data_IF_002695180248
#
_entry.id   IF_002695180248
#
_cell.length_a   1.000
_cell.length_b   1.000
_cell.length_c   1.000
_cell.angle_alpha   90.00
_cell.angle_beta   90.00
_cell.angle_gamma   90.00
#
_symmetry.space_group_name_H-M   'P 1'
#
loop_
_entity.id
_entity.type
_entity.pdbx_description
1 polymer ?
#
# COMPACT_ATOMS: atom_id res chain seq x y z
N UNK A 1 39.05 70.76 -62.45
CA UNK A 1 39.17 69.69 -63.63
C UNK A 1 39.31 68.24 -63.00
N UNK A 2 38.54 67.09 -63.47
CA UNK A 2 38.14 66.48 -62.28
C UNK A 2 38.98 64.96 -62.85
N UNK A 3 39.99 64.75 -62.35
CA UNK A 3 41.09 63.82 -62.86
C UNK A 3 40.91 62.74 -63.44
N UNK A 4 39.62 61.92 -63.14
CA UNK A 4 38.71 60.98 -63.43
C UNK A 4 37.68 61.10 -64.79
N UNK A 5 37.41 62.51 -64.89
CA UNK A 5 36.67 63.04 -66.42
C UNK A 5 37.99 63.27 -67.60
N UNK A 6 39.16 63.36 -67.19
CA UNK A 6 40.31 63.47 -68.31
C UNK A 6 41.50 61.92 -68.80
N UNK A 7 40.93 61.23 -67.53
CA UNK A 7 41.08 60.10 -67.51
C UNK A 7 40.41 58.78 -68.43
N UNK A 8 39.40 58.79 -68.28
CA UNK A 8 37.93 58.49 -68.90
C UNK A 8 38.02 58.68 -70.55
N UNK A 9 38.45 60.54 -70.68
CA UNK A 9 38.41 60.51 -72.08
C UNK A 9 39.61 60.54 -72.52
N UNK A 10 40.80 59.81 -71.96
CA UNK A 10 41.67 59.54 -72.89
C UNK A 10 41.83 58.00 -72.88
N UNK A 11 40.83 57.54 -72.66
CA UNK A 11 40.41 55.73 -72.81
C UNK A 11 39.25 55.45 -73.86
N UNK A 12 38.60 56.91 -74.04
CA UNK A 12 37.93 57.01 -75.00
C UNK A 12 38.81 57.40 -76.51
N UNK A 13 39.52 58.31 -75.73
CA UNK A 13 39.80 58.72 -77.26
C UNK A 13 41.23 57.93 -78.07
N UNK A 14 41.52 56.54 -76.61
CA UNK A 14 42.51 55.23 -77.01
C UNK A 14 41.61 54.35 -77.99
N UNK A 15 40.43 54.23 -77.58
CA UNK A 15 39.64 53.29 -78.66
C UNK A 15 38.98 53.63 -79.70
N UNK A 16 38.54 55.37 -79.88
CA UNK A 16 37.85 56.08 -81.09
C UNK A 16 39.28 55.75 -82.05
N UNK A 17 40.71 56.01 -81.69
CA UNK A 17 41.79 55.88 -82.00
C UNK A 17 42.13 54.56 -83.54
N UNK A 18 42.09 53.74 -82.23
CA UNK A 18 42.28 51.99 -82.85
C UNK A 18 40.99 51.89 -83.78
N UNK A 19 39.56 52.77 -83.43
CA UNK A 19 38.56 52.76 -84.63
C UNK A 19 38.74 53.03 -85.70
N UNK A 20 39.09 54.35 -85.74
CA UNK A 20 39.36 54.79 -87.01
C UNK A 20 41.29 54.33 -87.97
N UNK A 21 41.84 54.03 -86.92
CA UNK A 21 43.19 52.98 -87.91
C UNK A 21 42.30 51.83 -88.42
N UNK A 22 41.36 51.41 -88.14
CA UNK A 22 40.62 49.91 -88.64
C UNK A 22 40.07 50.39 -89.64
N UNK A 23 39.22 51.29 -89.25
CA UNK A 23 38.53 52.08 -90.44
C UNK A 23 39.45 52.31 -92.20
N UNK A 24 40.40 53.12 -92.10
CA UNK A 24 41.53 53.30 -92.36
C UNK A 24 42.29 51.95 -93.04
N UNK A 25 42.65 51.00 -92.58
CA UNK A 25 43.15 50.34 -93.09
C UNK A 25 42.02 49.21 -93.82
N UNK A 26 41.00 49.03 -93.93
CA UNK A 26 40.08 48.08 -94.50
C UNK A 26 39.40 49.21 -95.69
N UNK A 27 39.84 50.35 -95.67
CA UNK A 27 39.66 51.41 -97.14
C UNK A 27 40.93 51.47 -97.76
N UNK A 28 42.17 50.61 -97.70
CA UNK A 28 43.07 50.20 -98.26
C UNK A 28 42.82 49.38 -99.51
N UNK A 29 42.73 49.67 -100.77
CA UNK A 29 42.33 48.85 -101.74
C UNK A 29 44.06 48.39 -102.41
N UNK A 30 44.17 46.92 -102.14
CA UNK A 30 44.84 46.24 -102.06
C UNK A 30 44.61 45.70 -102.96
N UNK A 31 45.14 45.35 -104.66
CA UNK A 31 45.02 44.69 -105.79
C UNK A 31 45.46 42.87 -105.53
N UNK A 32 46.67 43.18 -105.08
CA UNK A 32 47.77 41.92 -104.88
C UNK A 32 46.63 40.92 -103.82
N UNK A 33 47.03 39.46 -103.83
CA UNK A 33 46.55 38.36 -102.86
C UNK A 33 47.19 38.44 -101.98
N UNK A 34 48.69 39.00 -102.04
CA UNK A 34 49.34 38.26 -100.54
C UNK A 34 48.99 39.76 -99.80
N UNK A 35 48.89 40.78 -100.17
CA UNK A 35 48.73 42.37 -99.81
C UNK A 35 47.14 42.19 -99.10
N UNK A 36 46.19 41.70 -99.55
CA UNK A 36 44.87 41.33 -99.27
C UNK A 36 44.87 40.52 -97.93
N UNK A 37 46.12 39.61 -98.54
CA UNK A 37 46.18 38.46 -96.15
C UNK A 37 46.69 39.85 -95.46
N UNK A 38 47.53 39.98 -95.70
CA UNK A 38 48.26 40.85 -94.63
C UNK A 38 47.05 41.67 -94.00
N UNK A 39 46.34 42.44 -94.74
CA UNK A 39 45.32 43.43 -94.49
C UNK A 39 44.32 42.91 -93.53
N UNK A 40 44.05 41.62 -93.96
CA UNK A 40 43.28 40.95 -92.96
C UNK A 40 43.85 40.29 -91.88
N UNK A 41 45.32 39.94 -92.07
CA UNK A 41 45.86 39.42 -90.50
C UNK A 41 46.07 40.79 -89.46
N UNK A 42 46.44 42.22 -90.15
CA UNK A 42 46.13 43.10 -89.59
C UNK A 42 45.06 43.47 -88.87
N UNK A 43 44.23 43.26 -89.42
CA UNK A 43 42.38 44.02 -89.60
C UNK A 43 41.94 42.91 -88.13
N UNK A 44 42.71 41.31 -88.06
CA UNK A 44 42.28 40.64 -87.17
C UNK A 44 42.44 40.67 -85.70
N UNK A 45 44.16 41.17 -86.02
CA UNK A 45 44.52 41.50 -84.89
C UNK A 45 44.11 42.65 -84.06
N UNK A 46 43.91 43.78 -84.74
CA UNK A 46 43.75 45.28 -84.33
C UNK A 46 41.76 44.76 -83.69
N UNK A 47 41.41 43.84 -84.41
CA UNK A 47 39.68 43.62 -83.88
C UNK A 47 40.25 42.52 -82.26
N UNK A 48 41.17 41.75 -82.18
CA UNK A 48 41.58 41.25 -81.20
C UNK A 48 41.98 42.21 -80.14
N UNK A 49 42.70 43.34 -80.22
CA UNK A 49 43.05 43.93 -79.53
C UNK A 49 42.40 45.08 -78.74
N UNK A 50 41.35 45.38 -79.67
CA UNK A 50 40.59 46.15 -79.48
C UNK A 50 39.58 45.60 -78.53
N UNK A 51 39.06 44.65 -79.06
CA UNK A 51 37.86 43.78 -77.88
C UNK A 51 38.19 43.75 -76.33
N UNK A 52 39.90 43.17 -76.44
CA UNK A 52 40.57 43.15 -75.41
C UNK A 52 40.73 44.30 -74.44
N UNK A 53 41.07 45.57 -74.90
CA UNK A 53 40.85 47.06 -74.14
C UNK A 53 40.03 47.43 -73.63
N UNK A 54 38.45 47.23 -74.19
CA UNK A 54 37.07 47.80 -74.71
C UNK A 54 37.03 46.79 -73.07
N UNK A 55 37.30 45.61 -73.17
CA UNK A 55 36.62 44.74 -72.03
C UNK A 55 37.68 44.81 -70.48
N UNK A 56 39.16 45.15 -70.93
CA UNK A 56 40.00 45.64 -69.18
C UNK A 56 39.43 46.89 -69.17
N UNK A 57 38.65 47.91 -70.10
CA UNK A 57 38.27 49.31 -69.79
C UNK A 57 36.90 49.17 -68.76
N UNK A 58 36.15 48.02 -69.32
CA UNK A 58 35.17 48.09 -68.46
C UNK A 58 35.12 47.60 -67.11
N UNK A 59 35.96 46.62 -67.27
CA UNK A 59 36.21 45.92 -65.74
C UNK A 59 36.81 47.13 -64.48
N UNK A 60 37.79 47.70 -65.08
CA UNK A 60 38.35 48.78 -64.57
C UNK A 60 36.76 49.84 -63.90
N UNK A 61 36.00 50.24 -64.63
CA UNK A 61 35.07 50.96 -64.89
C UNK A 61 34.05 50.23 -63.61
N UNK A 62 33.79 49.54 -63.56
CA UNK A 62 32.74 48.54 -62.79
C UNK A 62 33.71 48.01 -61.61
N UNK A 63 34.64 47.85 -61.35
CA UNK A 63 35.39 47.45 -60.28
C UNK A 63 36.36 48.54 -59.57
N UNK A 64 36.62 49.90 -59.88
CA UNK A 64 37.61 50.77 -59.05
C UNK A 64 36.50 51.49 -58.55
N UNK A 65 37.28 51.92 -57.29
CA UNK A 65 36.14 52.77 -56.43
C UNK A 65 37.14 54.28 -56.56
N UNK A 66 36.50 54.98 -57.78
CA UNK A 66 37.25 56.09 -57.75
C UNK A 66 37.08 57.17 -57.28
N UNK A 67 35.83 57.13 -56.22
CA UNK A 67 34.93 58.32 -55.27
C UNK A 67 35.38 57.89 -54.20
N UNK A 68 35.96 56.77 -53.59
CA UNK A 68 35.80 56.62 -52.35
C UNK A 68 37.43 57.28 -51.67
N UNK A 69 37.12 58.18 -50.94
CA UNK A 69 38.27 58.59 -50.31
C UNK A 69 39.38 57.10 -49.78
N UNK A 70 40.49 56.62 -49.97
CA UNK A 70 41.09 55.85 -49.41
C UNK A 70 42.13 56.46 -48.65
N UNK A 71 42.43 55.69 -46.99
CA UNK A 71 43.34 56.32 -46.18
C UNK A 71 43.95 55.05 -46.16
N UNK A 72 45.85 54.69 -46.29
CA UNK A 72 46.26 53.73 -46.48
C UNK A 72 47.22 53.68 -45.36
N UNK A 73 47.03 52.52 -44.32
CA UNK A 73 48.32 53.21 -43.00
C UNK A 73 49.29 51.99 -42.93
N UNK A 74 50.18 53.16 -42.95
CA UNK A 74 51.58 51.95 -43.16
C UNK A 74 52.75 52.06 -41.96
N UNK A 75 52.95 50.46 -41.31
CA UNK A 75 54.04 50.97 -40.35
C UNK A 75 54.02 49.69 -39.76
N UNK A 76 55.04 49.67 -38.88
CA UNK A 76 55.16 48.16 -37.85
C UNK A 76 54.16 47.51 -36.60
N UNK A 77 54.33 46.58 -36.79
CA UNK A 77 53.54 45.60 -35.43
C UNK A 77 53.53 46.86 -34.43
N UNK A 78 52.86 46.96 -33.61
CA UNK A 78 52.39 47.91 -32.28
C UNK A 78 53.01 49.43 -32.52
N UNK A 79 53.43 50.03 -33.43
CA UNK A 79 53.23 51.29 -33.91
C UNK A 79 52.38 52.65 -33.84
N UNK A 80 50.80 51.55 -32.98
CA UNK A 80 49.77 52.87 -32.52
C UNK A 80 48.78 52.72 -34.20
N UNK A 81 49.16 51.70 -34.79
CA UNK A 81 48.06 51.71 -36.32
C UNK A 81 47.11 52.00 -36.18
N UNK A 82 46.66 50.49 -35.00
CA UNK A 82 45.26 49.91 -34.79
C UNK A 82 44.71 51.49 -33.88
N UNK A 83 45.31 51.96 -33.26
CA UNK A 83 44.99 53.13 -32.20
C UNK A 83 44.45 54.35 -33.11
N UNK A 84 45.19 54.85 -34.21
CA UNK A 84 44.85 55.52 -34.92
C UNK A 84 43.50 55.55 -35.70
N UNK A 85 43.42 54.05 -36.38
CA UNK A 85 42.29 53.93 -36.97
C UNK A 85 41.17 53.95 -35.91
N UNK A 86 41.26 53.23 -34.77
CA UNK A 86 39.71 53.38 -34.01
C UNK A 86 39.71 54.98 -33.34
N UNK A 87 40.75 55.49 -33.11
CA UNK A 87 40.83 56.97 -32.84
C UNK A 87 39.58 57.87 -34.45
N UNK A 88 39.94 57.40 -35.66
CA UNK A 88 39.12 58.01 -36.28
C UNK A 88 37.66 57.20 -36.31
N UNK A 89 37.53 56.11 -36.29
CA UNK A 89 36.35 55.66 -36.42
C UNK A 89 35.28 56.09 -34.99
N UNK A 90 36.13 56.20 -34.09
CA UNK A 90 35.07 57.11 -32.65
C UNK A 90 34.83 58.70 -33.17
N UNK A 91 35.61 59.14 -33.90
CA UNK A 91 36.05 60.83 -34.05
C UNK A 91 34.91 61.21 -35.18
N UNK A 92 34.58 60.14 -35.81
CA UNK A 92 33.81 60.29 -37.47
C UNK A 92 32.33 59.26 -36.91
N UNK A 93 32.16 59.09 -35.58
CA UNK A 93 31.40 58.16 -35.00
C UNK A 93 30.83 57.29 -36.18
N UNK A 94 31.64 56.40 -36.68
CA UNK A 94 30.89 55.38 -37.44
C UNK A 94 29.84 54.44 -37.38
N UNK A 95 28.91 54.71 -37.86
CA UNK A 95 27.49 54.88 -37.30
C UNK A 95 26.91 53.57 -37.74
N UNK A 96 27.45 52.40 -38.32
CA UNK A 96 26.94 51.24 -38.52
C UNK A 96 27.69 50.17 -37.42
N UNK A 97 28.66 50.25 -37.28
CA UNK A 97 29.74 49.99 -35.65
C UNK A 97 28.91 50.54 -34.66
N UNK A 98 28.00 51.15 -34.30
CA UNK A 98 27.14 52.36 -33.06
C UNK A 98 25.65 51.05 -33.05
N UNK A 99 25.54 50.97 -34.22
CA UNK A 99 24.58 50.47 -34.75
C UNK A 99 24.54 48.79 -34.18
N UNK A 100 25.77 48.30 -34.44
CA UNK A 100 26.08 46.69 -34.53
C UNK A 100 26.06 46.82 -32.59
N UNK A 101 26.75 47.79 -32.59
CA UNK A 101 27.36 47.19 -30.65
C UNK A 101 25.45 47.50 -29.68
N UNK A 102 25.18 48.46 -30.35
CA UNK A 102 23.93 48.32 -29.63
C UNK A 102 22.81 47.78 -30.11
N UNK A 103 22.60 46.56 -31.06
CA UNK A 103 22.10 45.53 -31.20
C UNK A 103 22.70 44.35 -30.25
N UNK A 104 23.72 44.15 -30.68
CA UNK A 104 24.71 43.01 -29.79
C UNK A 104 24.33 43.29 -28.22
N UNK A 105 24.13 44.80 -27.17
CA UNK A 105 23.53 45.03 -26.21
C UNK A 105 22.15 44.48 -25.72
N UNK A 106 21.35 44.58 -27.14
CA UNK A 106 19.92 44.37 -26.98
C UNK A 106 19.86 42.85 -26.68
N UNK A 107 20.57 42.40 -27.77
CA UNK A 107 20.36 40.72 -27.91
C UNK A 107 20.78 40.29 -26.58
N UNK A 108 21.48 40.35 -25.78
CA UNK A 108 22.65 39.81 -24.91
C UNK A 108 21.49 39.73 -23.92
N UNK A 109 20.55 41.40 -23.50
CA UNK A 109 19.43 41.46 -22.82
C UNK A 109 18.43 40.52 -22.74
N UNK A 110 17.79 40.59 -24.45
CA UNK A 110 17.00 39.66 -24.50
C UNK A 110 17.36 37.97 -23.73
N UNK A 111 18.36 37.42 -24.39
CA UNK A 111 18.50 36.76 -23.92
C UNK A 111 19.15 36.05 -22.43
N UNK A 112 19.32 37.09 -21.75
CA UNK A 112 19.31 37.02 -20.56
C UNK A 112 18.24 37.13 -19.48
N UNK A 113 16.74 37.86 -19.71
CA UNK A 113 15.93 38.00 -19.84
C UNK A 113 15.23 36.12 -20.61
N UNK A 114 15.01 35.73 -21.39
CA UNK A 114 14.74 34.52 -21.62
C UNK A 114 15.54 33.39 -21.07
N UNK A 115 16.33 33.39 -20.52
CA UNK A 115 16.99 32.42 -19.63
C UNK A 115 16.71 32.31 -18.10
N UNK A 116 16.37 33.84 -17.64
CA UNK A 116 16.13 34.01 -16.15
C UNK A 116 14.48 33.48 -16.43
N UNK A 117 13.75 34.16 -17.42
CA UNK A 117 12.65 32.96 -17.13
C UNK A 117 12.37 31.51 -17.37
N UNK A 118 12.88 31.05 -18.09
CA UNK A 118 13.13 29.93 -18.27
C UNK A 118 13.69 28.95 -17.11
N UNK A 119 14.47 30.02 -16.43
CA UNK A 119 15.44 28.73 -15.26
C UNK A 119 14.10 29.11 -13.71
N UNK A 120 13.42 30.35 -13.84
CA UNK A 120 12.15 30.13 -13.11
C UNK A 120 11.02 29.43 -13.34
N UNK A 121 10.36 29.09 -14.64
CA UNK A 121 9.60 28.09 -14.79
C UNK A 121 10.58 26.15 -14.58
N UNK A 122 11.26 26.43 -14.79
CA UNK A 122 12.13 25.24 -14.10
C UNK A 122 12.41 24.80 -12.65
N UNK A 123 12.61 25.95 -12.00
CA UNK A 123 12.29 26.40 -10.51
C UNK A 123 10.76 25.86 -10.22
N UNK A 124 9.94 26.30 -10.72
CA UNK A 124 8.42 26.40 -10.06
C UNK A 124 8.02 25.55 -10.73
N UNK A 125 8.45 24.42 -11.54
CA UNK A 125 7.98 22.95 -12.12
C UNK A 125 8.52 21.94 -11.35
N UNK A 126 9.96 22.18 -10.58
CA UNK A 126 10.65 21.32 -9.30
C UNK A 126 9.79 21.37 -8.36
N UNK A 127 9.07 22.63 -7.94
CA UNK A 127 8.75 22.66 -6.34
C UNK A 127 7.32 22.22 -6.66
N UNK A 128 6.33 22.76 -7.68
CA UNK A 128 5.14 21.81 -7.46
C UNK A 128 5.27 20.15 -8.37
N UNK A 129 6.35 19.72 -8.15
CA UNK A 129 6.40 17.84 -8.49
C UNK A 129 7.12 17.96 -6.82
N UNK A 130 7.86 18.57 -6.50
CA UNK A 130 8.35 18.34 -4.94
C UNK A 130 7.66 18.24 -4.15
N UNK A 131 6.25 18.96 -4.30
CA UNK A 131 5.21 19.21 -3.30
C UNK A 131 3.88 17.93 -3.31
N UNK A 132 3.64 17.83 -4.74
CA UNK A 132 3.26 16.56 -4.81
C UNK A 132 3.58 15.49 -4.18
N UNK A 133 4.38 15.15 -4.25
CA UNK A 133 5.17 13.52 -3.92
C UNK A 133 5.03 14.14 -2.35
N UNK A 134 5.26 15.01 -1.90
CA UNK A 134 5.39 15.05 -0.41
C UNK A 134 4.17 15.09 0.31
N UNK A 135 3.03 15.34 -0.71
CA UNK A 135 1.43 15.31 -0.32
C UNK A 135 0.94 13.57 -0.31
N UNK A 136 1.82 13.05 -1.54
CA UNK A 136 1.40 11.61 -1.78
C UNK A 136 2.70 10.83 -0.41
N UNK A 137 3.30 11.44 -0.09
CA UNK A 137 4.04 10.54 1.01
C UNK A 137 3.44 10.79 2.51
N UNK A 138 2.44 11.73 3.06
CA UNK A 138 2.02 12.25 3.84
C UNK A 138 0.93 11.23 3.86
N UNK A 139 -0.05 11.05 2.76
CA UNK A 139 -1.05 10.05 2.39
C UNK A 139 -0.97 9.14 2.92
N UNK A 140 0.16 8.28 2.13
CA UNK A 140 0.73 6.83 2.61
C UNK A 140 1.17 6.43 3.95
N UNK A 141 1.16 7.86 4.25
CA UNK A 141 1.92 7.41 5.87
C UNK A 141 0.55 7.48 6.78
N UNK A 142 -0.32 7.93 6.64
CA UNK A 142 -1.65 8.49 7.15
C UNK A 142 -2.39 7.06 6.92
N UNK A 143 -2.38 6.73 5.84
CA UNK A 143 -3.17 5.28 5.04
C UNK A 143 -2.57 4.02 6.12
N UNK A 144 -1.35 4.04 6.04
CA UNK A 144 -0.10 3.09 7.05
C UNK A 144 -0.67 3.17 8.42
N UNK A 145 -0.73 4.36 8.80
CA UNK A 145 -0.75 4.60 10.10
C UNK A 145 -2.43 4.10 10.41
N UNK A 146 -3.70 4.31 10.28
CA UNK A 146 -4.97 3.76 10.00
C UNK A 146 -4.92 1.92 9.95
N UNK A 147 -4.24 1.56 8.45
CA UNK A 147 -3.77 -0.16 8.76
C UNK A 147 -3.43 -0.92 9.89
N UNK A 148 -2.32 -0.34 10.65
CA UNK A 148 -1.82 -0.44 11.86
C UNK A 148 -2.36 -0.15 12.91
N UNK A 149 -3.71 0.07 13.06
CA UNK A 149 -4.51 0.62 14.15
C UNK A 149 -5.53 -0.27 14.19
N UNK A 150 -5.95 -0.27 12.54
CA UNK A 150 -7.30 -2.00 12.52
C UNK A 150 -6.15 -3.16 12.62
N UNK A 151 -5.44 -3.26 11.88
CA UNK A 151 -4.41 -4.98 12.65
C UNK A 151 -4.40 -4.90 14.33
N UNK A 152 -4.26 -3.94 14.88
CA UNK A 152 -4.02 -3.95 16.64
C UNK A 152 -5.38 -3.89 17.12
N UNK A 153 -6.77 -3.41 16.40
CA UNK A 153 -7.87 -3.97 16.86
C UNK A 153 -8.28 -5.06 16.84
N UNK A 154 -8.07 -5.40 15.24
CA UNK A 154 -8.57 -7.05 15.06
C UNK A 154 -7.64 -7.99 15.94
N UNK A 155 -6.20 -7.64 16.17
CA UNK A 155 -5.85 -8.47 17.54
C UNK A 155 -5.94 -8.77 18.60
N UNK A 156 -6.84 -7.44 19.11
CA UNK A 156 -7.21 -7.06 19.86
C UNK A 156 -8.79 -8.30 20.57
N UNK A 157 -9.81 -7.69 19.22
CA UNK A 157 -11.06 -8.51 19.11
C UNK A 157 -10.33 -10.29 19.13
N UNK A 158 -9.80 -10.69 18.20
CA UNK A 158 -9.37 -11.77 18.42
C UNK A 158 -9.01 -12.75 19.84
N UNK A 159 -8.03 -12.10 20.59
CA UNK A 159 -7.61 -12.22 21.40
C UNK A 159 -9.06 -12.11 22.48
N UNK A 160 -9.91 -11.52 22.81
CA UNK A 160 -10.76 -11.43 23.49
C UNK A 160 -11.50 -12.71 23.28
N UNK A 161 -11.98 -12.86 22.18
CA UNK A 161 -12.84 -14.05 21.81
C UNK A 161 -12.22 -15.40 21.81
N UNK A 162 -11.26 -15.24 22.01
CA UNK A 162 -9.68 -16.66 22.52
C UNK A 162 -10.39 -16.92 23.87
N UNK A 163 -10.07 -15.86 24.46
CA UNK A 163 -10.44 -15.69 26.27
C UNK A 163 -11.68 -15.90 26.24
N UNK A 164 -12.76 -15.47 25.86
CA UNK A 164 -14.08 -15.49 26.11
C UNK A 164 -14.66 -17.11 25.37
N UNK A 165 -14.11 -17.84 24.82
CA UNK A 165 -14.09 -18.81 24.29
C UNK A 165 -13.45 -20.19 25.71
N UNK A 166 -12.32 -19.70 26.06
CA UNK A 166 -11.51 -20.36 26.92
C UNK A 166 -12.26 -20.37 28.40
N UNK A 167 -12.70 -19.31 28.55
CA UNK A 167 -13.70 -19.18 29.51
C UNK A 167 -15.15 -20.19 29.99
N UNK A 168 -15.81 -19.93 28.77
CA UNK A 168 -17.26 -20.89 28.46
C UNK A 168 -16.87 -22.20 28.37
N UNK A 169 -15.56 -22.59 27.80
CA UNK A 169 -15.27 -23.74 28.04
C UNK A 169 -14.64 -24.17 29.36
N UNK A 170 -14.04 -23.75 30.55
CA UNK A 170 -13.82 -24.01 31.65
C UNK A 170 -15.16 -24.00 32.41
N UNK A 171 -16.47 -23.05 32.34
CA UNK A 171 -17.68 -22.99 32.62
C UNK A 171 -18.03 -24.01 32.65
N UNK A 172 -18.34 -24.15 31.24
CA UNK A 172 -18.93 -26.10 30.83
C UNK A 172 -18.56 -27.39 31.65
N UNK A 173 -17.02 -27.30 31.74
CA UNK A 173 -16.63 -28.46 31.99
C UNK A 173 -16.96 -28.47 33.74
N UNK A 174 -17.17 -27.29 34.39
CA UNK A 174 -17.61 -27.05 35.85
C UNK A 174 -19.13 -27.36 36.10
N UNK A 175 -19.75 -26.80 35.49
CA UNK A 175 -21.25 -27.17 35.20
C UNK A 175 -21.46 -28.66 34.75
N UNK A 176 -20.72 -29.47 34.02
CA UNK A 176 -20.63 -30.81 34.10
C UNK A 176 -20.30 -31.42 35.18
N UNK A 177 -19.45 -30.98 35.43
CA UNK A 177 -18.39 -32.06 36.82
C UNK A 177 -19.56 -31.61 38.02
N UNK A 178 -20.21 -30.60 38.06
CA UNK A 178 -21.14 -30.47 39.08
C UNK A 178 -22.47 -31.43 39.15
N UNK A 179 -23.18 -30.79 37.90
CA UNK A 179 -24.29 -31.67 37.42
C UNK A 179 -23.87 -33.79 37.57
N UNK A 180 -22.90 -34.01 36.98
CA UNK A 180 -22.58 -35.17 37.71
C UNK A 180 -21.98 -35.69 39.36
N UNK A 181 -21.43 -34.63 39.87
CA UNK A 181 -21.85 -34.74 41.61
C UNK A 181 -22.48 -34.72 41.99
N UNK A 182 -23.94 -34.23 41.32
CA UNK A 182 -25.41 -34.16 41.94
C UNK A 182 -26.17 -35.21 41.66
N UNK A 183 -25.83 -35.71 40.73
CA UNK A 183 -26.27 -36.95 40.11
C UNK A 183 -25.46 -38.19 41.25
N UNK A 184 -24.75 -38.39 41.04
CA UNK A 184 -23.94 -39.54 42.00
C UNK A 184 -24.32 -39.26 43.35
N UNK A 185 -24.50 -37.98 44.01
CA UNK A 185 -25.33 -37.48 44.99
C UNK A 185 -25.90 -38.30 45.36
N UNK A 186 -27.05 -38.20 44.74
CA UNK A 186 -28.48 -38.58 44.37
C UNK A 186 -28.59 -39.90 44.34
N UNK A 187 -28.10 -40.24 43.65
CA UNK A 187 -27.88 -42.24 43.43
C UNK A 187 -27.65 -42.62 44.25
N UNK A 188 -26.46 -42.10 45.60
CA UNK A 188 -25.99 -42.73 46.54
C UNK A 188 -27.00 -42.51 47.63
N UNK A 189 -27.83 -41.46 47.59
CA UNK A 189 -29.14 -40.97 48.81
C UNK A 189 -29.99 -42.24 48.44
N UNK A 190 -30.57 -42.64 47.17
CA UNK A 190 -31.37 -43.63 46.86
C UNK A 190 -31.03 -44.66 46.66
N UNK A 191 -29.75 -45.27 46.56
CA UNK A 191 -29.66 -46.54 47.21
C UNK A 191 -29.61 -46.88 48.23
N UNK A 192 -29.13 -45.76 49.65
CA UNK A 192 -29.39 -45.63 50.84
C UNK A 192 -30.92 -45.53 51.33
N UNK A 193 -31.60 -45.05 50.85
CA UNK A 193 -32.98 -45.49 51.26
C UNK A 193 -33.36 -46.73 50.84
N UNK A 194 -33.62 -47.19 49.31
CA UNK A 194 -34.01 -48.68 49.27
C UNK A 194 -32.70 -49.45 50.52
N UNK A 195 -32.16 -49.57 50.33
CA UNK A 195 -31.18 -50.53 51.90
C UNK A 195 -31.75 -50.38 53.07
N UNK A 196 -32.44 -49.53 53.74
CA UNK A 196 -32.86 -48.41 54.92
C UNK A 196 -34.31 -49.45 54.46
N UNK A 197 -35.18 -48.62 53.29
CA UNK A 197 -36.31 -49.49 53.38
C UNK A 197 -37.01 -51.24 53.81
N UNK A 198 -35.49 -51.59 52.70
CA UNK A 198 -34.87 -53.60 53.01
C UNK A 198 -35.19 -53.95 54.16
N UNK A 199 -34.55 -52.86 55.06
CA UNK A 199 -33.96 -53.14 56.07
C UNK A 199 -34.86 -53.35 57.25
N UNK A 200 -35.73 -52.27 56.88
CA UNK A 200 -36.98 -52.07 57.34
C UNK A 200 -38.20 -52.78 57.48
N UNK A 201 -38.28 -53.38 55.97
CA UNK A 201 -39.18 -54.97 55.34
C UNK A 201 -38.90 -56.01 56.13
N UNK A 202 -37.85 -56.44 56.39
CA UNK A 202 -36.86 -57.49 56.84
C UNK A 202 -37.28 -57.58 58.36
N UNK A 203 -37.24 -56.06 59.34
CA UNK A 203 -37.62 -56.17 60.76
C UNK A 203 -39.15 -56.39 60.82
N UNK A 204 -40.02 -55.79 59.84
CA UNK A 204 -41.32 -56.02 60.16
C UNK A 204 -41.82 -57.40 59.81
N UNK A 205 -41.45 -58.60 58.88
CA UNK A 205 -41.31 -59.69 58.62
C UNK A 205 -41.11 -60.31 59.61
N UNK A 206 -40.01 -60.43 60.01
CA UNK A 206 -39.40 -60.77 61.43
C UNK A 206 -40.09 -61.17 62.66
N UNK A 207 -40.40 -59.67 62.93
CA UNK A 207 -41.77 -58.77 63.87
C UNK A 207 -42.84 -60.10 63.30
N UNK A 208 -43.78 -60.03 62.47
CA UNK A 208 -44.54 -60.35 62.06
C UNK A 208 -44.32 -61.93 62.15
N UNK A 209 -43.10 -62.78 61.76
CA UNK A 209 -42.95 -64.10 61.83
C UNK A 209 -42.74 -64.20 63.66
N UNK A 210 -42.26 -63.68 64.65
CA UNK A 210 -42.11 -64.08 65.91
C UNK A 210 -43.77 -63.63 66.46
N UNK A 211 -44.44 -62.96 65.32
CA UNK A 211 -46.03 -62.54 66.63
C UNK A 211 -46.77 -63.91 65.83
N UNK A 212 -46.71 -64.27 64.92
CA UNK A 212 -47.12 -65.10 64.13
C UNK A 212 -47.07 -66.74 65.64
N UNK A 213 -45.82 -66.82 65.13
CA UNK A 213 -44.91 -68.12 65.89
C UNK A 213 -45.53 -68.31 67.49
N UNK A 214 -45.53 -67.06 67.76
CA UNK A 214 -45.86 -66.60 69.90
C UNK A 214 -47.58 -66.68 69.70
N UNK A 215 -48.18 -66.32 68.45
CA UNK A 215 -49.74 -66.84 68.79
C UNK A 215 -50.14 -68.54 68.13
N UNK A 216 -48.85 -68.79 67.52
CA UNK A 216 -49.55 -70.46 67.55
C UNK A 216 -49.07 -71.31 69.05
N UNK A 217 -47.74 -70.73 69.18
CA UNK A 217 -47.57 -71.08 70.78
C UNK A 217 -48.71 -71.05 71.53
N UNK A 218 -49.20 -69.94 71.91
CA UNK A 218 -50.48 -69.69 72.00
C UNK A 218 -51.89 -71.03 72.36
N UNK A 219 -52.03 -70.95 71.19
CA UNK A 219 -53.36 -71.47 70.54
C UNK A 219 -52.89 -73.08 70.96
N UNK A 220 -51.37 -73.79 70.41
CA UNK A 220 -51.28 -75.30 71.46
C UNK A 220 -51.29 -74.95 72.32
N UNK A 221 -50.70 -74.13 73.51
CA UNK A 221 -50.48 -74.07 74.59
C UNK A 221 -52.65 -73.76 74.83
N UNK A 222 -53.37 -73.23 74.43
CA UNK A 222 -54.78 -73.20 75.00
C UNK A 222 -55.35 -74.59 74.71
N UNK A 223 -55.26 -74.85 73.51
CA UNK A 223 -55.29 -76.33 73.08
C UNK A 223 -55.19 -77.64 74.04
N UNK A 224 -53.86 -77.61 74.65
CA UNK A 224 -53.03 -78.64 75.72
C UNK A 224 -53.92 -78.36 76.82
N UNK A 225 -54.62 -77.05 77.44
CA UNK A 225 -54.89 -76.42 78.72
C UNK A 225 -56.26 -77.55 78.29
N UNK A 226 -57.34 -77.36 77.37
CA UNK A 226 -58.54 -77.20 76.81
C UNK A 226 -58.64 -79.30 77.01
N UNK A 227 -57.82 -79.65 76.38
CA UNK A 227 -57.18 -81.32 76.19
C UNK A 227 -56.91 -81.62 77.61
N UNK A 228 -56.34 -81.35 78.25
CA UNK A 228 -56.40 -81.04 80.52
C UNK A 228 -58.14 -81.10 80.98
N UNK A 229 -58.76 -79.97 80.59
CA UNK A 229 -59.25 -79.69 81.22
C UNK A 229 -60.06 -80.99 80.52
N UNK A 230 -60.51 -80.95 79.41
CA UNK A 230 -61.72 -82.30 79.21
C UNK A 230 -60.98 -83.38 79.26
N UNK A 231 -59.79 -84.18 80.00
CA UNK A 231 -59.16 -85.06 80.52
C UNK A 231 -59.28 -85.07 82.16
N UNK A 232 -58.92 -83.95 82.63
CA UNK A 232 -59.54 -83.85 84.47
C UNK A 232 -61.48 -83.75 84.15
N UNK A 233 -62.40 -83.12 83.56
CA UNK A 233 -63.38 -83.54 83.60
C UNK A 233 -63.92 -84.57 83.81
N UNK A 234 -63.38 -86.00 82.72
CA UNK A 234 -63.42 -87.07 82.16
C UNK A 234 -62.77 -88.02 83.26
N UNK A 235 -62.12 -87.82 84.14
CA UNK A 235 -61.18 -88.36 85.33
C UNK A 235 -61.95 -87.41 86.81
N UNK A 236 -62.72 -86.66 86.82
CA UNK A 236 -63.85 -86.52 87.62
C UNK A 236 -64.97 -87.57 87.42
N UNK A 237 -65.35 -87.37 86.14
CA UNK A 237 -67.09 -88.47 86.23
C UNK A 237 -66.52 -89.74 86.36
N UNK A 238 -64.78 -90.22 85.93
CA UNK A 238 -64.81 -91.57 85.90
C UNK A 238 -64.72 -91.80 88.15
N UNK A 239 -64.21 -90.85 88.43
CA UNK A 239 -64.16 -91.06 90.01
C UNK A 239 -65.32 -91.13 90.57
N UNK A 240 -66.32 -90.11 90.12
CA UNK A 240 -67.93 -89.81 90.62
C UNK A 240 -68.46 -90.87 90.04
N UNK A 241 -67.99 -91.99 89.47
CA UNK A 241 -68.86 -93.26 88.87
C UNK A 241 -68.18 -94.45 89.68
N UNK A 242 -67.19 -93.82 90.15
CA UNK A 242 -66.48 -94.97 91.44
C UNK A 242 -67.00 -95.31 92.83
N UNK A 243 -67.24 -93.53 93.27
CA UNK A 243 -68.02 -93.49 94.59
C UNK A 243 -69.76 -93.91 94.94
N UNK A 244 -70.08 -94.09 94.14
CA UNK A 244 -71.10 -94.60 94.32
C UNK A 244 -71.57 -96.18 94.62
N UNK A 245 -70.72 -97.22 94.94
CA UNK A 245 -70.63 -98.27 95.62
C UNK A 245 -69.79 -98.52 96.53
N UNK A 246 -69.58 -97.89 98.32
CA UNK A 246 -68.81 -98.08 99.26
C UNK A 246 -68.78 -96.91 99.88
N UNK A 247 -69.85 -96.60 100.90
CA UNK A 247 -69.67 -95.45 102.53
C UNK A 247 -68.10 -95.54 102.95
N UNK A 248 -68.21 -94.64 103.57
CA UNK A 248 -68.92 -93.80 104.96
C UNK A 248 -67.33 -93.46 105.62
N UNK A 249 -66.82 -92.36 105.80
CA UNK A 249 -66.22 -91.75 107.48
C UNK A 249 -65.36 -90.49 107.19
N UNK A 250 -66.24 -89.23 107.54
CA UNK A 250 -65.02 -88.54 108.63
C UNK A 250 -64.09 -87.60 108.06
N UNK A 251 -64.34 -86.31 108.78
CA UNK A 251 -63.31 -85.22 108.45
C UNK A 251 -63.35 -83.92 108.07
N UNK A 252 -63.61 -83.36 109.12
CA UNK A 252 -64.56 -81.43 109.11
C UNK A 252 -63.14 -80.83 109.23
N UNK A 253 -63.15 -79.25 108.99
CA UNK A 253 -62.12 -78.57 109.27
C UNK A 253 -61.66 -78.14 107.95
N UNK A 254 -62.68 -76.82 107.34
CA UNK A 254 -62.25 -75.38 107.99
C UNK A 254 -60.66 -74.53 107.85
N UNK A 255 -60.99 -73.36 107.70
CA UNK A 255 -60.05 -72.41 107.48
C UNK A 255 -59.17 -72.29 106.08
N UNK A 256 -58.88 -71.14 105.27
CA UNK A 256 -58.87 -69.56 105.45
C UNK A 256 -57.72 -69.91 106.00
N UNK A 257 -56.41 -69.13 104.78
CA UNK A 257 -55.39 -68.19 104.74
C UNK A 257 -54.87 -67.69 103.76
N UNK A 258 -54.91 -66.13 103.39
CA UNK A 258 -54.57 -65.64 103.19
C UNK A 258 -52.91 -65.43 102.36
N UNK A 259 -52.03 -64.89 101.37
CA UNK A 259 -52.81 -63.24 101.23
C UNK A 259 -51.06 -62.42 100.50
N UNK A 260 -51.30 -62.09 99.89
CA UNK A 260 -49.62 -60.76 99.35
C UNK A 260 -48.44 -61.82 98.72
N UNK A 261 -47.78 -60.71 98.11
CA UNK A 261 -47.70 -59.60 97.61
C UNK A 261 -46.48 -59.99 96.10
N UNK A 262 -46.66 -59.43 94.92
CA UNK A 262 -45.93 -58.48 94.76
C UNK A 262 -44.15 -58.68 94.76
N UNK A 263 -43.65 -58.42 93.67
CA UNK A 263 -42.46 -58.18 93.58
C UNK A 263 -41.23 -58.36 92.25
N UNK A 264 -41.39 -57.31 91.61
CA UNK A 264 -40.27 -57.15 90.40
C UNK A 264 -40.53 -58.31 89.24
#
# INVERSE_FOLDING_TARGET
MNATEDLNRLYTDVSDSIGSAMEDILALNVEHKDGKREIGNITEKLRDIRGRFDSELEQLKTHAEWDTFTLAFFGETNAGKSTIIESLRILFKEESREALLQQHADDLEQFSQALTARLEHVREGLHALYSEYTGEVVSIRQSTAQLTQIVQREAQERNAIVQAEADARVRLAQQETQARLELQQQEAAHRQQVVEAEAEAKRTLAEQESSARLALEQQEASQRLDIARAHAISSLKARLSMFAIGGVLIGAGAAVAVLKLAGA
#
